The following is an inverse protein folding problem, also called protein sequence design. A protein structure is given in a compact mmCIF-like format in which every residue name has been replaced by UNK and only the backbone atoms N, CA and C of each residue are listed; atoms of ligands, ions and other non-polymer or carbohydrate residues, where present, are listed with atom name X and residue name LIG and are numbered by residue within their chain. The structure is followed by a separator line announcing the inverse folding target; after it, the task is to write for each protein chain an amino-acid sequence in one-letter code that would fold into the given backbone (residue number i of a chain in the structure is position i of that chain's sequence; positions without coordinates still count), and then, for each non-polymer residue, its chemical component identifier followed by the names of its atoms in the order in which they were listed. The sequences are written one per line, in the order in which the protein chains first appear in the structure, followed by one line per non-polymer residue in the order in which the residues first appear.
data_IF_744178933779
#
_entry.id   IF_744178933779
#
_cell.length_a   1.000
_cell.length_b   1.000
_cell.length_c   1.000
_cell.angle_alpha   90.00
_cell.angle_beta   90.00
_cell.angle_gamma   90.00
#
_symmetry.space_group_name_H-M   'P 1'
#
loop_
_entity.id
_entity.type
_entity.pdbx_description
1 polymer ?
#
# COMPACT_ATOMS: atom_id res chain seq x y z
N UNK A 1 -38.63 12.78 25.84
CA UNK A 1 -37.82 12.55 24.54
C UNK A 1 -35.80 12.43 25.32
N UNK A 2 -35.41 12.88 26.38
CA UNK A 2 -34.61 12.93 26.83
C UNK A 2 -34.04 10.77 26.75
N UNK A 3 -35.43 10.21 27.52
CA UNK A 3 -35.00 8.76 27.40
C UNK A 3 -34.32 7.83 26.60
N UNK A 4 -34.81 8.28 25.01
CA UNK A 4 -34.29 8.08 23.88
C UNK A 4 -33.08 8.23 23.14
N UNK A 5 -32.64 9.45 23.73
CA UNK A 5 -31.55 9.79 23.66
C UNK A 5 -30.23 9.26 23.84
N UNK A 6 -30.13 8.53 25.06
CA UNK A 6 -29.14 7.99 26.31
C UNK A 6 -28.73 6.38 25.15
N UNK A 7 -30.05 5.88 24.45
CA UNK A 7 -30.01 4.71 23.32
C UNK A 7 -29.89 5.27 22.31
N UNK A 8 -30.01 5.89 21.98
CA UNK A 8 -29.05 6.40 20.61
C UNK A 8 -27.58 6.54 20.72
N UNK A 9 -27.18 6.94 22.06
CA UNK A 9 -25.83 7.39 21.95
C UNK A 9 -25.15 5.93 22.27
N UNK A 10 -25.57 4.86 22.79
CA UNK A 10 -24.97 3.42 23.45
C UNK A 10 -24.74 3.17 21.74
N UNK A 11 -25.77 3.05 20.90
CA UNK A 11 -25.89 1.97 19.62
C UNK A 11 -24.53 2.85 18.50
N UNK A 12 -24.30 3.95 19.23
CA UNK A 12 -23.27 4.34 18.41
C UNK A 12 -21.56 3.80 18.93
N UNK A 13 -21.59 3.48 19.94
CA UNK A 13 -20.37 2.71 20.36
C UNK A 13 -20.79 1.18 20.19
N UNK A 14 -21.57 0.52 19.67
CA UNK A 14 -21.08 -0.88 19.93
C UNK A 14 -21.23 -1.62 18.14
N UNK A 15 -20.80 0.05 17.31
CA UNK A 15 -20.77 -0.12 16.13
C UNK A 15 -18.88 -0.13 15.37
N UNK A 16 -18.32 -0.96 15.73
CA UNK A 16 -16.87 -0.46 15.61
C UNK A 16 -16.87 -0.25 13.47
N UNK A 17 -16.70 1.06 13.35
CA UNK A 17 -16.40 1.75 12.50
C UNK A 17 -14.89 0.79 11.62
N UNK A 18 -15.19 -0.47 10.73
CA UNK A 18 -13.98 -1.19 10.33
C UNK A 18 -14.01 0.27 8.96
N UNK A 19 -13.16 0.89 8.92
CA UNK A 19 -12.41 1.37 7.98
C UNK A 19 -11.52 -0.06 7.25
N UNK A 20 -11.90 -0.69 6.56
CA UNK A 20 -11.16 -0.87 5.56
C UNK A 20 -10.75 -0.58 4.43
N UNK A 21 -9.03 -0.75 4.53
CA UNK A 21 -8.67 0.11 3.33
C UNK A 21 -8.85 -0.35 1.77
N UNK A 22 -9.40 0.64 0.95
CA UNK A 22 -9.68 0.87 -0.08
C UNK A 22 -8.53 -0.71 -1.13
N UNK A 23 -9.10 -1.19 -1.77
CA UNK A 23 -8.61 -2.59 -2.45
C UNK A 23 -8.50 -1.87 -4.08
N UNK A 24 -7.38 -1.86 -5.17
CA UNK A 24 -7.55 -0.95 -6.03
C UNK A 24 -7.93 -2.52 -7.40
N UNK A 25 -9.01 -1.89 -7.88
CA UNK A 25 -9.57 -3.06 -9.00
C UNK A 25 -9.62 -2.31 -10.54
N UNK A 26 -8.32 -3.52 -11.02
CA UNK A 26 -8.31 -2.92 -12.16
C UNK A 26 -9.61 -3.52 -13.37
N UNK A 27 -9.88 -2.85 -13.90
CA UNK A 27 -11.20 -3.39 -14.85
C UNK A 27 -11.30 -2.95 -16.30
N UNK A 28 -9.87 -2.53 -16.59
CA UNK A 28 -9.40 -1.87 -17.94
C UNK A 28 -8.19 -1.86 -18.70
N UNK A 29 -7.64 -2.15 -19.60
CA UNK A 29 -6.20 -2.37 -20.04
C UNK A 29 -5.59 -0.52 -20.46
N UNK A 30 -6.51 0.04 -20.59
CA UNK A 30 -5.67 1.35 -20.83
C UNK A 30 -6.02 2.28 -20.31
N UNK A 31 -6.35 2.48 -18.70
CA UNK A 31 -6.23 3.64 -17.82
C UNK A 31 -4.96 3.58 -17.32
N UNK A 32 -4.59 4.97 -17.60
CA UNK A 32 -3.76 5.15 -16.20
C UNK A 32 -4.51 5.55 -14.91
N UNK A 33 -4.40 4.44 -14.38
CA UNK A 33 -5.04 4.88 -12.35
C UNK A 33 -4.29 5.54 -11.43
N UNK A 34 -4.50 6.70 -11.21
CA UNK A 34 -4.32 7.35 -10.15
C UNK A 34 -4.42 6.53 -8.59
N UNK A 35 -2.91 6.26 -8.71
CA UNK A 35 -2.85 5.21 -7.17
C UNK A 35 -3.26 6.16 -5.41
N UNK A 36 -3.13 7.24 -5.79
CA UNK A 36 -3.49 7.92 -4.56
C UNK A 36 -4.70 7.63 -3.49
N UNK A 37 -4.47 7.18 -2.25
CA UNK A 37 -5.52 6.71 -1.82
C UNK A 37 -5.88 5.39 -1.74
N UNK A 38 -5.39 4.64 -2.64
CA UNK A 38 -4.90 3.04 -2.40
C UNK A 38 -3.84 2.58 -1.68
N UNK A 39 -2.55 3.50 -1.63
CA UNK A 39 -1.68 2.99 -0.62
C UNK A 39 -2.00 3.40 0.49
N UNK A 40 -1.31 2.32 1.40
CA UNK A 40 -1.49 2.03 2.63
C UNK A 40 0.43 2.06 3.18
N UNK A 41 0.81 2.22 4.67
CA UNK A 41 1.99 2.86 4.92
C UNK A 41 2.34 2.39 6.06
N UNK A 42 3.31 1.83 6.52
CA UNK A 42 4.04 2.01 7.99
C UNK A 42 5.33 1.92 8.08
N UNK A 43 5.80 2.70 8.64
CA UNK A 43 7.12 2.83 9.60
C UNK A 43 8.20 1.85 10.38
N UNK A 44 8.90 1.03 9.92
CA UNK A 44 9.69 0.70 10.62
C UNK A 44 10.88 1.08 11.08
N UNK A 45 10.85 1.89 12.40
CA UNK A 45 11.89 2.93 12.52
C UNK A 45 13.53 1.50 13.20
N UNK A 46 13.06 0.37 13.49
CA UNK A 46 13.94 -0.20 13.87
C UNK A 46 15.19 -1.32 13.10
N UNK A 47 13.99 -0.77 11.44
CA UNK A 47 15.06 -1.36 10.27
C UNK A 47 15.09 -3.17 10.77
N UNK A 48 14.09 -3.73 11.62
CA UNK A 48 14.41 -4.92 11.92
C UNK A 48 13.03 -6.49 10.72
N UNK A 49 12.18 -5.21 10.10
CA UNK A 49 11.00 -6.12 9.73
C UNK A 49 11.46 -7.14 8.07
N UNK A 50 11.51 -8.06 7.92
CA UNK A 50 11.30 -8.53 6.54
C UNK A 50 9.82 -7.83 6.07
N UNK A 51 9.98 -8.95 4.69
CA UNK A 51 8.93 -8.76 3.98
C UNK A 51 7.61 -9.92 4.60
N UNK A 52 7.87 -10.74 5.00
CA UNK A 52 7.58 -11.76 5.50
C UNK A 52 6.54 -11.42 6.83
N UNK A 53 7.31 -10.63 7.84
CA UNK A 53 6.84 -9.94 8.80
C UNK A 53 5.83 -9.26 8.52
N UNK A 54 5.75 -8.27 7.63
CA UNK A 54 5.01 -6.79 7.32
C UNK A 54 3.78 -7.48 6.26
N UNK A 55 3.75 -8.84 5.84
CA UNK A 55 2.66 -9.89 6.01
C UNK A 55 1.74 -10.17 6.53
N UNK A 56 2.15 -10.25 7.90
CA UNK A 56 1.77 -11.13 8.85
C UNK A 56 1.39 -10.00 9.71
N UNK A 57 1.43 -8.42 9.64
CA UNK A 57 1.13 -7.08 10.02
C UNK A 57 -0.37 -6.59 9.96
N UNK A 58 -0.99 -7.02 11.06
CA UNK A 58 -2.91 -6.91 10.89
C UNK A 58 -2.64 -5.11 10.55
N UNK A 59 -3.69 -5.36 9.75
CA UNK A 59 -4.05 -4.24 8.65
C UNK A 59 -4.13 -2.68 9.44
N UNK A 60 -4.65 -2.54 10.82
CA UNK A 60 -4.70 -2.03 11.98
C UNK A 60 -3.57 -0.81 12.33
N UNK A 61 -2.28 -2.00 12.05
CA UNK A 61 -0.71 -0.87 11.92
C UNK A 61 -0.90 -0.21 11.34
N UNK A 62 -1.04 -0.04 9.89
CA UNK A 62 -1.19 0.61 8.55
C UNK A 62 -1.84 1.76 8.67
N UNK A 63 -1.32 2.67 8.20
CA UNK A 63 -2.05 4.28 8.08
C UNK A 63 -2.29 4.37 6.20
N UNK A 64 -3.76 4.76 6.23
CA UNK A 64 -3.84 5.23 4.89
C UNK A 64 -3.06 6.42 4.31
N UNK A 65 -2.42 6.06 3.23
CA UNK A 65 -1.79 7.28 2.67
C UNK A 65 -3.12 8.19 1.67
N UNK A 66 -3.81 9.02 2.24
CA UNK A 66 -4.67 10.13 1.36
C UNK A 66 -4.16 11.20 0.48
N UNK A 67 -2.92 11.52 0.07
CA UNK A 67 -2.34 12.53 -0.51
C UNK A 67 -1.79 11.60 -1.95
N UNK A 68 -2.16 12.64 -2.88
CA UNK A 68 -1.16 12.68 -4.06
C UNK A 68 -0.27 12.37 -4.12
N UNK A 69 0.86 12.62 -3.71
CA UNK A 69 2.27 12.75 -3.16
C UNK A 69 2.70 12.04 -2.09
N UNK A 70 3.34 11.03 -1.96
CA UNK A 70 3.97 10.39 -0.55
C UNK A 70 5.60 10.85 -0.60
N UNK A 71 6.07 11.78 0.04
CA UNK A 71 7.43 12.39 0.82
C UNK A 71 7.25 11.66 2.12
N UNK A 72 8.45 11.02 2.35
CA UNK A 72 8.80 10.48 3.65
C UNK A 72 9.63 12.07 4.41
N UNK A 73 10.68 12.17 3.53
CA UNK A 73 11.32 13.29 4.11
C UNK A 73 12.82 12.45 3.95
N UNK A 74 14.34 12.68 4.66
CA UNK A 74 15.49 12.20 5.08
C UNK A 74 14.71 11.73 6.43
N UNK A 75 14.96 10.29 6.48
CA UNK A 75 14.83 9.60 7.63
C UNK A 75 15.75 8.16 7.78
N UNK A 76 15.87 7.79 8.55
CA UNK A 76 16.48 6.57 8.93
C UNK A 76 15.69 5.17 9.13
N UNK A 77 15.00 5.05 8.69
CA UNK A 77 13.65 4.09 8.98
C UNK A 77 13.63 3.29 7.79
N UNK A 78 13.12 2.12 7.61
CA UNK A 78 12.61 1.86 6.13
C UNK A 78 11.00 2.25 6.40
N UNK A 79 10.57 2.92 5.23
CA UNK A 79 9.30 3.20 5.01
C UNK A 79 8.64 1.99 4.29
N UNK A 80 8.03 1.07 4.74
CA UNK A 80 7.01 0.26 3.48
C UNK A 80 5.48 0.75 3.80
N UNK A 81 5.62 0.68 1.71
CA UNK A 81 4.47 1.11 0.92
C UNK A 81 3.25 -0.03 0.84
N UNK A 82 2.47 -0.37 0.91
CA UNK A 82 1.12 -1.21 0.09
C UNK A 82 0.31 -0.70 -0.37
N UNK A 83 0.08 -1.32 -1.50
CA UNK A 83 -0.67 -1.75 -2.41
C UNK A 83 -1.41 -3.02 -2.33
N UNK A 84 -2.88 -3.18 -2.15
CA UNK A 84 -3.49 -4.42 -2.36
C UNK A 84 -4.21 -4.02 -4.17
N UNK A 85 -4.22 -5.28 -5.04
CA UNK A 85 -4.76 -5.04 -6.28
C UNK A 85 -5.63 -6.55 -6.46
N UNK A 86 -6.27 -5.83 -7.06
CA UNK A 86 -7.20 -7.02 -7.64
C UNK A 86 -7.73 -6.79 -9.26
N UNK A 87 -6.46 -7.68 -9.70
CA UNK A 87 -6.33 -7.87 -11.66
C UNK A 87 -7.98 -8.25 -12.29
N UNK A 88 -9.00 -7.69 -12.83
CA UNK A 88 -10.13 -8.34 -13.12
C UNK A 88 -10.35 -7.97 -14.75
N UNK A 89 -9.39 -7.78 -14.71
CA UNK A 89 -8.73 -7.67 -16.71
C UNK A 89 -7.96 -9.15 -17.30
N UNK A 90 -7.70 -9.38 -18.37
CA UNK A 90 -7.24 -10.50 -18.98
C UNK A 90 -5.82 -10.12 -19.47
N UNK A 91 -5.36 -9.13 -19.01
CA UNK A 91 -3.65 -8.38 -19.19
C UNK A 91 -2.99 -8.50 -17.77
N UNK A 92 -2.16 -9.03 -17.77
CA UNK A 92 -0.68 -9.35 -16.66
C UNK A 92 -0.14 -7.75 -17.12
N UNK A 93 -0.23 -7.19 -18.50
CA UNK A 93 1.12 -6.21 -19.09
C UNK A 93 0.87 -4.68 -18.15
N UNK A 94 0.81 -4.73 -16.72
CA UNK A 94 0.11 -3.97 -16.14
C UNK A 94 1.91 -3.14 -14.94
N UNK A 95 1.96 -1.88 -15.53
CA UNK A 95 3.36 -0.98 -14.67
C UNK A 95 3.25 -0.15 -13.78
N UNK A 96 4.06 -0.64 -12.45
CA UNK A 96 4.09 0.02 -11.88
C UNK A 96 4.83 1.37 -11.75
N UNK A 97 4.42 2.73 -11.85
CA UNK A 97 5.43 3.54 -12.30
C UNK A 97 5.69 4.44 -11.22
N UNK A 98 6.65 4.96 -10.82
CA UNK A 98 7.41 5.99 -9.69
C UNK A 98 8.10 7.16 -10.17
N UNK A 99 7.96 8.46 -9.92
CA UNK A 99 7.82 9.85 -10.02
C UNK A 99 9.22 10.02 -9.01
N UNK A 100 9.91 9.41 -8.27
CA UNK A 100 10.95 9.68 -7.54
C UNK A 100 12.52 9.99 -7.88
N UNK A 101 12.70 11.50 -8.04
CA UNK A 101 14.13 11.77 -8.39
C UNK A 101 15.25 11.36 -7.64
N UNK A 102 15.04 10.83 -6.48
CA UNK A 102 15.96 11.00 -5.48
C UNK A 102 16.14 9.87 -4.26
N UNK A 103 15.67 8.55 -4.66
CA UNK A 103 15.44 7.14 -4.11
C UNK A 103 16.82 6.88 -3.96
N UNK A 104 17.60 6.57 -2.90
CA UNK A 104 18.43 6.18 -2.30
C UNK A 104 18.28 4.40 -3.09
N UNK A 105 17.54 3.88 -2.33
CA UNK A 105 17.19 2.20 -2.62
C UNK A 105 15.71 2.06 -2.67
N UNK A 106 15.17 1.40 -3.81
CA UNK A 106 13.77 0.84 -3.45
C UNK A 106 13.41 -0.93 -3.64
N UNK A 107 12.97 -1.43 -2.38
CA UNK A 107 13.04 -2.96 -2.87
C UNK A 107 11.21 -3.01 -3.10
N UNK A 108 11.36 -3.53 -4.37
CA UNK A 108 9.65 -4.33 -4.85
C UNK A 108 9.58 -5.34 -4.54
N UNK A 109 8.02 -5.74 -3.46
CA UNK A 109 7.46 -7.03 -3.50
C UNK A 109 6.48 -7.34 -4.29
N UNK A 110 6.33 -8.25 -4.94
CA UNK A 110 5.24 -8.24 -5.42
C UNK A 110 4.92 -9.83 -5.10
N UNK A 111 3.76 -9.66 -4.69
CA UNK A 111 3.17 -11.14 -3.83
C UNK A 111 2.33 -11.90 -4.24
N UNK A 112 1.94 -13.13 -5.09
CA UNK A 112 0.96 -13.77 -5.68
C UNK A 112 0.81 -15.20 -5.61
N UNK A 113 -0.16 -15.97 -4.97
CA UNK A 113 -0.04 -17.39 -4.42
C UNK A 113 0.83 -17.82 -3.42
N UNK A 114 1.14 -17.18 -2.72
CA UNK A 114 2.41 -17.40 -1.77
C UNK A 114 3.80 -16.95 -2.08
N UNK A 115 3.91 -16.74 -3.46
CA UNK A 115 5.25 -16.60 -4.27
C UNK A 115 5.35 -15.15 -3.58
N UNK A 116 6.44 -14.63 -3.57
CA UNK A 116 7.28 -13.43 -3.81
C UNK A 116 8.41 -13.21 -4.31
N UNK A 117 8.05 -11.99 -5.40
CA UNK A 117 8.53 -11.88 -6.54
C UNK A 117 9.59 -10.74 -5.99
N UNK A 118 10.74 -10.39 -5.92
CA UNK A 118 11.91 -9.12 -5.33
C UNK A 118 12.50 -8.91 -6.73
N UNK A 119 12.60 -7.32 -5.88
CA UNK A 119 13.88 -6.33 -7.20
C UNK A 119 13.78 -5.38 -6.12
N UNK A 120 14.87 -4.36 -7.00
CA UNK A 120 15.74 -3.51 -6.16
C UNK A 120 16.02 -2.47 -7.44
N UNK A 121 15.48 -1.04 -7.01
CA UNK A 121 15.87 -0.07 -7.87
C UNK A 121 16.49 1.15 -7.32
N UNK A 122 16.34 2.24 -7.98
CA UNK A 122 17.20 3.51 -6.69
C UNK A 122 18.63 3.62 -7.26
N UNK A 123 19.07 5.07 -6.88
CA UNK A 123 20.17 5.51 -6.84
C UNK A 123 21.53 4.88 -7.03
N UNK A 124 21.63 4.00 -5.75
CA UNK A 124 22.59 2.96 -5.23
C UNK A 124 22.10 2.09 -6.25
N UNK A 125 21.61 1.97 -7.26
CA UNK A 125 21.59 0.58 -7.42
C UNK A 125 21.57 0.63 -9.08
N UNK A 126 21.68 1.94 -9.82
CA UNK A 126 21.76 2.53 -10.93
C UNK A 126 20.87 1.63 -12.25
N UNK A 127 19.74 1.68 -12.06
CA UNK A 127 18.85 1.61 -13.18
C UNK A 127 18.22 0.02 -13.93
N UNK A 128 17.36 -0.15 -13.41
CA UNK A 128 15.93 -0.91 -14.57
C UNK A 128 14.73 -0.28 -14.16
N UNK A 129 14.51 0.77 -14.47
CA UNK A 129 13.14 1.16 -13.93
C UNK A 129 11.70 0.58 -15.02
N UNK A 130 11.46 -0.49 -14.30
CA UNK A 130 9.71 -1.06 -14.89
C UNK A 130 9.81 -2.48 -14.38
N UNK A 131 8.72 -2.49 -13.30
CA UNK A 131 8.52 -3.62 -12.70
C UNK A 131 7.38 -4.30 -13.22
N UNK A 132 7.59 -5.07 -14.30
CA UNK A 132 6.66 -5.67 -14.65
C UNK A 132 5.70 -6.83 -14.09
N UNK A 133 4.45 -7.11 -13.80
CA UNK A 133 3.52 -7.75 -12.71
C UNK A 133 3.81 -8.97 -13.28
N UNK A 134 4.42 -10.36 -12.52
CA UNK A 134 4.57 -11.31 -13.14
C UNK A 134 2.86 -12.07 -13.26
N UNK A 135 3.40 -13.07 -14.46
CA UNK A 135 1.74 -14.28 -15.14
C UNK A 135 1.14 -14.55 -13.79
#
# INVERSE_FOLDING_TARGET
MKKYFLLILFFFIIFPFRVQGEKLILKKVKSTEDLAGYFKFFEDKNKTLSVEDIQKLKEEKFSQITRETINFGLTDSINWVRLDIENQTNSNDWLLELTAPSIDSINYYFIKDENIFHSIAGDEEKYKNAMVLPN
#
